data_IF_945460710529
#
_entry.id   IF_945460710529
#
_cell.length_a   1.000
_cell.length_b   1.000
_cell.length_c   1.000
_cell.angle_alpha   90.00
_cell.angle_beta   90.00
_cell.angle_gamma   90.00
#
_symmetry.space_group_name_H-M   'P 1'
#
loop_
_entity.id
_entity.type
_entity.pdbx_description
1 polymer ?
#
# COMPACT_ATOMS: atom_id res chain seq x y z
N UNK A 1 -33.58 29.52 -33.19
CA UNK A 1 -33.59 30.10 -32.09
C UNK A 1 -33.80 28.83 -31.28
N UNK A 2 -34.54 27.69 -31.36
CA UNK A 2 -34.51 26.47 -30.36
C UNK A 2 -33.53 25.79 -30.56
N UNK A 3 -32.58 25.66 -31.41
CA UNK A 3 -30.67 25.16 -31.54
C UNK A 3 -30.17 25.43 -30.81
N UNK A 4 -29.99 27.07 -30.30
CA UNK A 4 -28.88 27.72 -29.23
C UNK A 4 -29.63 27.45 -28.26
N UNK A 5 -30.65 27.37 -27.96
CA UNK A 5 -31.58 27.63 -26.36
C UNK A 5 -30.73 25.75 -26.03
N UNK A 6 -30.80 24.77 -26.74
CA UNK A 6 -30.24 23.45 -26.65
C UNK A 6 -29.06 23.26 -26.25
N UNK A 7 -28.51 23.92 -26.97
CA UNK A 7 -26.70 24.10 -26.98
C UNK A 7 -26.51 24.73 -25.69
N UNK A 8 -26.80 26.20 -25.15
CA UNK A 8 -26.63 26.25 -24.06
C UNK A 8 -27.29 26.24 -22.95
N UNK A 9 -28.02 25.20 -22.79
CA UNK A 9 -28.69 24.33 -21.82
C UNK A 9 -27.70 23.37 -21.57
N UNK A 10 -27.08 22.18 -22.73
CA UNK A 10 -26.02 21.24 -22.97
C UNK A 10 -24.89 21.81 -22.20
N UNK A 11 -24.11 22.79 -22.75
CA UNK A 11 -23.25 23.62 -21.97
C UNK A 11 -23.05 23.66 -21.16
N UNK A 12 -24.20 24.40 -20.31
CA UNK A 12 -24.44 24.57 -18.68
C UNK A 12 -24.79 23.66 -17.94
N UNK A 13 -24.94 22.20 -18.55
CA UNK A 13 -25.16 20.89 -17.98
C UNK A 13 -23.55 19.90 -17.91
N UNK A 14 -23.07 20.43 -18.60
CA UNK A 14 -21.85 20.43 -18.84
C UNK A 14 -20.62 20.75 -18.08
N UNK A 15 -20.67 22.25 -17.70
CA UNK A 15 -20.25 22.91 -16.51
C UNK A 15 -20.49 22.32 -15.31
N UNK A 16 -21.88 22.10 -15.19
CA UNK A 16 -22.36 21.79 -13.44
C UNK A 16 -21.85 20.36 -13.56
N UNK A 17 -21.92 19.44 -14.57
CA UNK A 17 -21.06 18.03 -14.63
C UNK A 17 -19.41 17.95 -13.89
N UNK A 18 -19.06 19.18 -14.23
CA UNK A 18 -17.42 19.26 -14.34
C UNK A 18 -17.13 19.31 -12.82
N UNK A 19 -17.67 20.30 -12.33
CA UNK A 19 -17.90 21.27 -10.71
C UNK A 19 -18.22 19.82 -9.88
N UNK A 20 -18.53 18.67 -10.23
CA UNK A 20 -18.62 17.77 -8.92
C UNK A 20 -17.41 16.88 -8.93
N UNK A 21 -16.32 16.55 -9.96
CA UNK A 21 -14.95 16.07 -9.81
C UNK A 21 -14.64 16.66 -8.60
N UNK A 22 -14.85 16.01 -6.84
CA UNK A 22 -14.39 16.56 -6.00
C UNK A 22 -12.83 16.02 -5.65
N UNK A 23 -12.13 16.89 -5.92
CA UNK A 23 -10.88 16.16 -5.40
C UNK A 23 -11.27 15.48 -4.26
N UNK A 24 -10.23 14.10 -4.11
CA UNK A 24 -10.71 13.30 -2.87
C UNK A 24 -9.77 13.56 -1.93
N UNK A 25 -10.50 14.83 -1.21
CA UNK A 25 -8.84 15.04 -0.05
C UNK A 25 -9.12 14.43 1.38
N UNK A 26 -8.62 13.67 1.63
CA UNK A 26 -8.49 12.59 2.56
C UNK A 26 -8.18 13.70 3.86
N UNK A 27 -9.18 13.67 4.98
CA UNK A 27 -9.40 15.19 5.51
C UNK A 27 -9.44 14.18 7.11
N UNK A 28 -9.22 14.51 8.04
CA UNK A 28 -9.11 14.45 9.34
C UNK A 28 -10.79 14.53 10.01
N UNK A 29 -11.60 13.23 10.26
CA UNK A 29 -12.78 13.55 10.82
C UNK A 29 -13.21 14.86 11.70
N UNK A 30 -13.71 15.55 11.65
CA UNK A 30 -14.10 16.90 13.12
C UNK A 30 -14.17 16.10 14.11
N UNK A 31 -13.75 16.78 15.01
CA UNK A 31 -14.19 16.65 16.82
C UNK A 31 -14.95 17.03 17.41
N UNK A 32 -16.05 16.15 17.80
CA UNK A 32 -16.90 16.17 19.05
C UNK A 32 -16.30 17.10 19.72
N UNK A 33 -17.51 17.88 20.36
CA UNK A 33 -17.59 18.86 21.98
C UNK A 33 -17.34 17.45 22.92
N UNK A 34 -18.13 16.23 23.07
CA UNK A 34 -17.87 15.07 23.68
C UNK A 34 -16.61 14.23 23.72
N UNK A 35 -15.90 14.70 22.84
CA UNK A 35 -14.32 13.83 22.57
C UNK A 35 -14.17 14.62 23.26
N UNK A 36 -13.88 16.38 22.65
CA UNK A 36 -13.08 16.91 23.57
C UNK A 36 -13.10 16.94 25.17
N UNK A 37 -14.38 17.36 25.62
CA UNK A 37 -14.22 17.16 26.63
C UNK A 37 -14.15 16.01 27.69
N UNK A 38 -13.91 14.69 27.32
CA UNK A 38 -13.10 13.54 27.72
C UNK A 38 -11.62 13.25 27.88
N UNK A 39 -11.24 14.57 26.84
CA UNK A 39 -9.74 14.89 26.49
C UNK A 39 -8.96 14.69 28.25
N UNK A 40 -7.98 14.54 28.57
CA UNK A 40 -7.37 14.14 29.77
C UNK A 40 -6.69 15.83 30.06
N UNK A 41 -7.12 16.00 31.40
CA UNK A 41 -6.76 17.23 31.79
C UNK A 41 -5.17 17.43 31.87
N UNK A 42 -4.24 18.46 31.28
CA UNK A 42 -2.97 18.54 31.22
C UNK A 42 -2.64 18.77 32.84
N UNK A 43 -1.98 17.94 33.39
CA UNK A 43 -1.21 18.46 34.96
C UNK A 43 0.09 19.39 34.30
N UNK A 44 1.29 19.37 33.39
CA UNK A 44 2.09 20.22 32.91
C UNK A 44 1.81 21.37 32.45
N UNK A 45 2.58 22.65 33.07
CA UNK A 45 2.30 23.99 32.15
C UNK A 45 3.07 23.88 30.92
N UNK A 46 2.14 23.58 29.76
CA UNK A 46 2.78 23.68 28.57
C UNK A 46 2.82 24.55 28.15
N UNK A 47 4.34 25.33 27.74
CA UNK A 47 4.33 26.78 26.96
C UNK A 47 3.31 27.03 25.74
N UNK A 48 2.87 26.11 24.96
CA UNK A 48 2.38 25.93 24.13
C UNK A 48 1.39 24.89 23.47
N UNK A 49 0.13 24.58 23.86
CA UNK A 49 -0.81 23.68 23.45
C UNK A 49 -1.01 23.06 21.89
N UNK A 50 -0.68 21.89 21.57
CA UNK A 50 -1.11 21.38 20.03
C UNK A 50 -2.07 20.11 20.05
N UNK A 51 -2.68 20.41 19.03
CA UNK A 51 -2.93 18.72 19.05
C UNK A 51 -2.37 17.72 18.31
N UNK A 52 -3.15 16.64 19.31
CA UNK A 52 -1.84 14.98 19.03
C UNK A 52 -1.79 14.70 17.53
N UNK A 53 -0.77 13.55 17.55
CA UNK A 53 -0.75 13.46 16.17
C UNK A 53 -1.61 12.94 15.22
N UNK A 54 -1.60 12.98 13.98
CA UNK A 54 -2.68 12.46 13.25
C UNK A 54 -4.01 13.34 13.08
N UNK A 55 -5.25 12.49 13.87
CA UNK A 55 -6.43 12.67 13.77
C UNK A 55 -6.78 12.73 15.47
N UNK A 56 -5.91 12.85 16.44
CA UNK A 56 -6.53 12.94 17.43
C UNK A 56 -6.75 13.75 18.19
N UNK A 57 -8.09 14.17 18.61
CA UNK A 57 -8.21 15.22 19.23
C UNK A 57 -8.04 16.01 20.50
N UNK A 58 -7.35 15.80 21.49
CA UNK A 58 -6.69 15.98 22.26
C UNK A 58 -5.95 17.34 22.55
N UNK A 59 -5.67 17.71 23.52
CA UNK A 59 -4.28 18.61 23.55
C UNK A 59 -3.15 18.27 23.81
N UNK A 60 -2.14 18.42 23.37
CA UNK A 60 -0.58 17.66 24.06
C UNK A 60 0.35 19.12 24.34
N UNK A 61 1.39 18.78 24.94
CA UNK A 61 1.99 20.55 24.99
C UNK A 61 3.27 19.94 23.51
N UNK A 62 3.63 20.77 23.16
CA UNK A 62 4.02 21.12 21.94
C UNK A 62 5.37 20.96 22.02
N UNK A 63 6.34 20.42 21.01
CA UNK A 63 8.13 20.32 20.98
C UNK A 63 8.37 21.32 21.08
N UNK A 64 9.76 21.33 21.62
CA UNK A 64 10.40 22.77 21.78
C UNK A 64 11.97 22.89 20.92
N UNK A 65 12.55 24.04 20.34
CA UNK A 65 13.74 23.98 19.67
C UNK A 65 14.43 22.52 20.04
N UNK A 66 15.04 22.10 19.15
CA UNK A 66 16.02 20.77 19.48
C UNK A 66 15.46 19.48 19.95
N UNK A 67 14.24 19.65 20.49
CA UNK A 67 13.27 18.39 20.72
C UNK A 67 13.35 17.56 19.94
N UNK A 68 13.31 16.35 20.32
CA UNK A 68 13.16 14.95 19.01
C UNK A 68 11.41 14.99 18.93
N UNK A 69 11.14 14.78 17.44
CA UNK A 69 10.03 14.30 17.01
C UNK A 69 10.26 13.90 15.56
N UNK A 70 8.93 13.46 15.22
CA UNK A 70 8.49 12.82 13.99
C UNK A 70 6.96 12.53 13.89
N UNK A 71 6.54 11.72 12.80
CA UNK A 71 5.15 11.76 12.56
C UNK A 71 4.27 11.27 13.55
N UNK A 72 4.45 10.56 14.77
CA UNK A 72 3.74 10.23 15.70
C UNK A 72 4.13 10.45 16.79
N UNK A 73 4.79 11.56 17.14
CA UNK A 73 5.10 12.64 18.00
C UNK A 73 4.09 13.72 18.48
N UNK A 74 4.18 14.46 19.72
CA UNK A 74 3.55 15.44 19.36
C UNK A 74 4.17 16.75 18.59
N UNK A 75 3.17 17.38 17.65
CA UNK A 75 3.82 18.74 17.20
C UNK A 75 4.95 20.09 17.59
N UNK A 76 5.87 20.08 17.03
CA UNK A 76 6.61 21.40 17.15
C UNK A 76 5.62 22.52 17.48
N UNK A 77 6.23 23.46 18.55
CA UNK A 77 5.50 24.51 18.57
C UNK A 77 5.47 25.46 17.38
N UNK A 78 4.55 26.91 17.48
CA UNK A 78 4.73 27.72 16.71
C UNK A 78 6.41 28.12 15.60
N UNK A 79 6.51 28.28 15.08
CA UNK A 79 7.66 28.89 13.98
C UNK A 79 8.49 27.78 14.15
N UNK A 80 8.15 26.72 14.42
CA UNK A 80 8.92 25.36 14.37
C UNK A 80 8.36 24.25 13.84
N UNK A 81 9.24 23.35 12.49
CA UNK A 81 8.72 22.14 12.10
C UNK A 81 9.76 21.34 12.57
N UNK A 82 9.26 19.69 12.32
CA UNK A 82 10.21 18.90 12.90
C UNK A 82 11.15 18.20 11.17
N UNK A 83 12.29 18.30 10.61
CA UNK A 83 12.94 18.20 10.29
C UNK A 83 14.36 16.51 10.39
N UNK A 84 14.16 16.25 9.49
CA UNK A 84 15.23 15.03 10.05
C UNK A 84 16.69 15.78 9.94
N UNK A 85 17.53 15.09 9.93
CA UNK A 85 19.18 15.42 10.21
C UNK A 85 19.97 15.36 8.34
N UNK A 86 20.60 16.50 8.15
CA UNK A 86 20.75 16.36 7.29
C UNK A 86 21.58 15.90 6.56
N UNK A 87 22.21 14.84 7.33
CA UNK A 87 23.22 13.83 6.87
C UNK A 87 22.73 12.08 6.82
N UNK A 88 21.18 12.38 7.15
CA UNK A 88 20.67 11.13 7.70
C UNK A 88 20.29 10.53 6.13
N UNK A 89 20.88 8.80 6.07
CA UNK A 89 20.69 8.06 4.94
C UNK A 89 19.55 7.79 4.52
N UNK A 90 18.67 7.72 5.53
CA UNK A 90 17.34 7.26 5.99
C UNK A 90 16.29 8.61 6.36
N UNK A 91 16.32 9.83 5.50
CA UNK A 91 15.22 11.14 6.08
C UNK A 91 13.58 10.77 6.24
N UNK A 92 12.74 10.25 5.84
CA UNK A 92 11.44 9.63 6.25
C UNK A 92 11.46 8.75 6.72
N UNK A 93 12.14 7.56 7.18
CA UNK A 93 12.86 6.63 7.74
C UNK A 93 12.77 7.45 9.49
N UNK A 94 13.53 7.90 9.62
CA UNK A 94 14.47 9.01 10.41
C UNK A 94 12.78 9.62 11.53
N UNK A 95 12.24 10.09 10.17
CA UNK A 95 11.10 11.03 11.08
C UNK A 95 9.72 10.01 11.52
N UNK A 96 9.42 9.02 10.57
CA UNK A 96 8.63 8.01 11.06
C UNK A 96 8.87 7.41 12.50
N UNK A 97 10.26 7.41 12.94
CA UNK A 97 10.76 6.48 14.38
C UNK A 97 10.60 7.77 15.12
N UNK A 98 10.74 9.20 14.59
CA UNK A 98 10.72 10.11 15.76
C UNK A 98 12.01 10.85 16.35
N UNK A 99 12.99 10.54 15.36
CA UNK A 99 14.59 11.07 15.66
C UNK A 99 14.91 12.26 14.80
N UNK A 100 13.70 12.76 14.49
CA UNK A 100 13.85 14.37 14.14
C UNK A 100 14.27 14.91 15.17
N UNK A 101 14.37 16.20 14.62
CA UNK A 101 14.53 17.74 15.87
C UNK A 101 13.39 18.86 14.98
N UNK A 102 12.72 19.29 15.87
CA UNK A 102 12.43 20.74 15.63
C UNK A 102 12.91 21.59 15.94
N UNK A 103 13.21 22.32 14.49
CA UNK A 103 13.64 23.19 14.25
C UNK A 103 12.93 24.69 13.52
N UNK A 104 13.90 25.77 13.47
CA UNK A 104 12.75 26.85 12.76
C UNK A 104 12.83 26.65 11.08
N UNK A 105 11.25 27.15 11.01
CA UNK A 105 10.93 26.48 9.23
C UNK A 105 11.38 27.86 9.09
N UNK A 106 12.44 27.49 7.97
CA UNK A 106 12.77 28.22 7.02
C UNK A 106 12.10 28.59 5.73
N UNK A 107 11.88 29.74 5.36
CA UNK A 107 10.68 30.18 4.86
C UNK A 107 11.41 30.61 3.66
N UNK A 108 11.51 29.51 2.52
CA UNK A 108 11.94 29.70 1.36
C UNK A 108 11.15 31.10 0.72
N UNK A 109 11.26 31.88 0.47
CA UNK A 109 10.63 32.94 0.14
C UNK A 109 11.81 32.73 -1.07
N UNK A 110 10.73 32.64 -2.33
CA UNK A 110 11.33 32.25 -3.54
C UNK A 110 11.07 34.08 -3.86
N UNK A 111 12.55 34.29 -3.90
CA UNK A 111 12.97 35.92 -4.11
C UNK A 111 12.59 35.80 -6.13
N UNK A 112 11.36 36.07 -6.12
CA UNK A 112 11.48 36.62 -7.40
C UNK A 112 12.10 38.01 -7.90
N UNK A 113 12.95 38.27 -8.72
CA UNK A 113 13.46 39.71 -9.11
C UNK A 113 13.73 39.66 -10.59
N UNK A 114 12.74 39.77 -11.07
CA UNK A 114 12.84 40.50 -12.58
C UNK A 114 13.18 42.02 -12.35
N UNK A 115 14.40 42.44 -12.93
CA UNK A 115 14.99 43.23 -13.78
C UNK A 115 15.49 44.91 -12.80
N UNK A 116 16.68 44.78 -12.85
CA UNK A 116 17.61 46.04 -12.91
C UNK A 116 16.88 47.52 -12.22
N UNK A 117 18.21 48.07 -11.51
CA UNK A 117 18.93 49.48 -11.56
C UNK A 117 19.91 49.61 -11.13
N UNK A 118 20.85 50.45 -11.53
CA UNK A 118 22.08 50.20 -10.84
C UNK A 118 22.47 51.50 -9.89
N UNK A 119 23.30 51.45 -8.37
CA UNK A 119 23.86 52.73 -8.14
C UNK A 119 25.27 51.94 -7.29
N UNK A 120 26.34 52.57 -7.46
CA UNK A 120 27.95 52.37 -6.86
C UNK A 120 28.02 52.31 -5.25
N UNK A 121 28.74 51.76 -5.15
CA UNK A 121 29.48 52.24 -3.02
C UNK A 121 30.29 51.37 -3.38
N UNK A 122 31.48 51.03 -3.64
CA UNK A 122 33.21 50.51 -2.92
C UNK A 122 33.29 50.73 -1.80
N UNK A 123 33.96 49.53 -0.70
CA UNK A 123 34.66 49.71 -0.17
C UNK A 123 35.10 48.29 0.31
N UNK A 124 36.70 48.28 0.52
CA UNK A 124 37.28 47.19 0.67
C UNK A 124 36.95 45.71 1.89
N UNK A 125 37.36 44.79 1.01
CA UNK A 125 37.99 43.79 1.91
C UNK A 125 37.39 42.80 2.94
N UNK A 126 37.00 41.66 2.32
CA UNK A 126 37.74 40.27 2.67
C UNK A 126 37.55 39.13 1.62
N UNK A 127 38.51 38.94 1.02
CA UNK A 127 37.62 37.88 0.60
C UNK A 127 38.04 36.14 0.72
N UNK A 128 36.75 35.96 1.58
CA UNK A 128 36.50 34.54 1.76
C UNK A 128 37.01 33.32 0.76
N UNK A 129 37.79 32.04 0.77
CA UNK A 129 37.69 31.21 -0.09
C UNK A 129 36.36 30.80 -0.23
N UNK A 130 35.87 30.74 -1.65
CA UNK A 130 34.74 29.71 -1.95
C UNK A 130 35.09 28.34 -1.81
N UNK A 131 33.92 27.97 -0.67
CA UNK A 131 33.91 26.62 -0.27
C UNK A 131 33.74 25.68 -1.23
N UNK A 132 34.17 25.21 -1.54
CA UNK A 132 33.51 23.98 -2.81
C UNK A 132 32.32 23.08 -2.16
N UNK A 133 31.66 23.43 -2.10
CA UNK A 133 30.05 22.85 -1.80
C UNK A 133 30.54 21.09 -2.20
N UNK A 134 30.93 20.24 -0.89
CA UNK A 134 30.91 18.89 -1.21
C UNK A 134 29.56 18.43 -1.94
N UNK A 135 29.92 17.59 -2.97
CA UNK A 135 29.09 16.45 -3.78
C UNK A 135 27.82 15.97 -2.88
N UNK A 136 26.92 16.40 -1.96
CA UNK A 136 26.06 15.92 -1.43
C UNK A 136 25.22 15.39 -1.82
N UNK A 137 24.79 15.67 -3.00
CA UNK A 137 23.79 14.64 -3.82
C UNK A 137 24.73 13.42 -4.63
N UNK A 138 25.97 13.12 -4.60
CA UNK A 138 26.44 12.12 -4.97
C UNK A 138 26.63 10.87 -4.01
N UNK A 139 26.48 11.42 -2.52
CA UNK A 139 27.00 10.47 -1.60
C UNK A 139 25.93 10.48 -1.13
N UNK A 140 24.79 10.96 -1.03
CA UNK A 140 23.29 10.58 -1.17
C UNK A 140 22.84 9.66 -1.95
N UNK A 141 22.86 9.92 -3.15
CA UNK A 141 22.77 8.50 -4.09
C UNK A 141 23.65 7.62 -3.92
N UNK A 142 24.75 7.77 -3.58
CA UNK A 142 25.38 6.10 -3.24
C UNK A 142 25.03 5.60 -1.76
N UNK A 143 24.16 6.17 -1.12
CA UNK A 143 23.97 5.50 0.16
C UNK A 143 23.11 4.94 0.07
N UNK A 144 21.52 6.11 -0.54
CA UNK A 144 20.51 4.75 -1.00
C UNK A 144 20.43 3.77 -1.61
N UNK A 145 21.39 4.19 -2.88
CA UNK A 145 21.97 2.76 -3.65
C UNK A 145 22.39 1.57 -2.87
N UNK A 146 23.50 1.93 -1.53
CA UNK A 146 24.04 1.00 -0.82
C UNK A 146 22.30 0.64 0.04
N UNK A 147 21.82 1.37 0.67
CA UNK A 147 20.79 0.71 1.33
C UNK A 147 19.75 -0.41 0.50
N UNK A 148 19.22 0.02 -1.01
CA UNK A 148 18.35 -0.84 -2.00
C UNK A 148 19.19 -2.10 -1.69
N UNK A 149 20.40 -1.87 -1.90
CA UNK A 149 21.33 -3.34 -2.55
C UNK A 149 20.89 -4.12 -1.29
N UNK A 150 21.42 -3.37 0.15
CA UNK A 150 21.49 -3.98 1.24
C UNK A 150 19.82 -4.84 1.25
N UNK A 151 18.63 -4.16 1.04
CA UNK A 151 17.26 -4.26 1.68
C UNK A 151 17.27 -5.70 0.28
N UNK A 152 17.49 -5.26 -0.87
CA UNK A 152 17.37 -6.77 -2.10
C UNK A 152 18.52 -7.56 -1.82
N UNK A 153 19.42 -7.39 -1.18
CA UNK A 153 20.47 -8.79 -0.62
C UNK A 153 19.61 -9.26 0.60
N UNK A 154 19.17 -8.59 1.60
CA UNK A 154 18.16 -9.00 2.82
C UNK A 154 17.26 -9.69 2.23
N UNK A 155 16.42 -9.40 1.32
CA UNK A 155 15.59 -10.46 0.81
C UNK A 155 15.54 -11.00 -0.05
N UNK A 156 16.76 -11.20 -1.01
CA UNK A 156 17.33 -12.35 -1.56
C UNK A 156 17.92 -13.39 -0.13
N UNK A 157 18.82 -13.05 0.35
CA UNK A 157 18.93 -14.06 2.24
C UNK A 157 18.00 -14.46 2.56
N UNK A 158 16.92 -13.34 3.02
CA UNK A 158 15.60 -14.03 3.40
C UNK A 158 14.57 -15.02 2.33
N UNK A 159 15.02 -14.85 1.57
CA UNK A 159 14.60 -15.86 -0.04
C UNK A 159 15.26 -17.03 0.16
N UNK A 160 16.63 -17.03 0.31
CA UNK A 160 17.71 -18.14 0.29
C UNK A 160 17.40 -18.52 1.49
N UNK A 161 16.94 -18.14 2.71
CA UNK A 161 17.04 -18.57 3.97
C UNK A 161 15.82 -19.60 4.18
N UNK A 162 14.47 -18.84 3.29
CA UNK A 162 13.29 -20.05 3.09
C UNK A 162 13.40 -21.03 2.00
N UNK A 163 14.53 -21.07 1.46
CA UNK A 163 14.86 -22.23 0.21
C UNK A 163 15.45 -22.89 1.12
N UNK A 164 16.14 -22.47 2.29
CA UNK A 164 16.94 -23.44 2.55
C UNK A 164 16.76 -23.99 4.26
N UNK A 165 15.75 -23.72 4.45
CA UNK A 165 15.06 -24.32 5.25
C UNK A 165 14.20 -25.59 4.19
N UNK A 166 14.73 -26.60 4.70
CA UNK A 166 14.22 -27.78 4.22
C UNK A 166 13.11 -27.76 3.74
N UNK A 167 12.54 -27.35 1.96
CA UNK A 167 11.41 -27.68 1.31
C UNK A 167 10.95 -28.51 2.12
N UNK A 168 9.95 -28.88 2.58
CA UNK A 168 9.34 -30.17 3.13
C UNK A 168 8.92 -30.96 1.65
N UNK A 169 9.17 -32.66 1.53
CA UNK A 169 8.91 -32.48 0.24
C UNK A 169 7.53 -32.33 -0.53
N UNK A 170 7.28 -31.65 -1.59
CA UNK A 170 6.63 -30.58 -1.91
C UNK A 170 5.43 -31.64 -1.98
N UNK A 171 4.19 -31.16 -1.68
CA UNK A 171 3.06 -32.24 -2.20
C UNK A 171 2.60 -32.00 -3.62
N UNK A 172 1.84 -33.20 -4.29
CA UNK A 172 1.43 -32.87 -5.82
C UNK A 172 0.71 -31.22 -6.04
N UNK A 173 -0.32 -30.90 -4.87
CA UNK A 173 -1.05 -30.08 -4.88
C UNK A 173 -0.31 -28.70 -4.91
N UNK A 174 1.03 -28.85 -4.05
CA UNK A 174 1.44 -27.51 -3.67
C UNK A 174 2.18 -27.32 -5.39
N UNK A 175 3.19 -28.30 -5.16
CA UNK A 175 4.09 -28.20 -7.09
C UNK A 175 3.29 -27.76 -8.31
N UNK A 176 1.94 -28.67 -8.32
CA UNK A 176 0.80 -27.28 -9.19
C UNK A 176 0.70 -25.62 -9.30
N UNK A 177 0.28 -25.80 -7.83
CA UNK A 177 0.11 -24.54 -7.53
C UNK A 177 1.21 -23.62 -7.58
N UNK A 178 2.39 -23.86 -7.71
CA UNK A 178 4.12 -23.03 -7.50
C UNK A 178 3.94 -22.76 -9.51
N UNK A 179 3.51 -24.14 -10.13
CA UNK A 179 4.13 -24.22 -11.58
C UNK A 179 3.18 -22.97 -12.11
N UNK A 180 1.52 -23.05 -11.48
CA UNK A 180 0.48 -21.39 -12.13
C UNK A 180 0.93 -20.61 -11.28
N UNK A 181 1.56 -20.30 -10.33
CA UNK A 181 2.48 -18.94 -10.17
C UNK A 181 3.14 -18.57 -11.11
N UNK A 182 4.31 -19.50 -10.94
CA UNK A 182 5.68 -19.51 -12.16
C UNK A 182 4.88 -18.82 -13.29
N UNK A 183 3.76 -19.62 -14.00
CA UNK A 183 3.20 -19.21 -15.39
C UNK A 183 2.85 -17.89 -15.42
N UNK A 184 2.08 -17.13 -14.42
CA UNK A 184 1.54 -15.60 -14.05
C UNK A 184 2.82 -15.22 -14.22
N UNK A 185 4.03 -15.33 -13.27
CA UNK A 185 5.36 -14.82 -13.28
C UNK A 185 5.49 -14.08 -14.80
N UNK A 186 5.75 -15.06 -15.30
CA UNK A 186 6.21 -14.96 -16.92
C UNK A 186 4.99 -14.63 -18.00
N UNK A 187 4.04 -14.28 -17.81
CA UNK A 187 2.85 -13.54 -18.30
C UNK A 187 3.41 -11.90 -18.06
N UNK A 188 4.22 -11.64 -19.30
CA UNK A 188 4.30 -9.89 -19.44
C UNK A 188 3.02 -9.45 -19.76
N UNK A 189 2.80 -8.77 -18.19
CA UNK A 189 1.32 -7.52 -18.50
C UNK A 189 1.57 -6.70 -19.53
N UNK A 190 2.52 -6.27 -20.00
CA UNK A 190 2.71 -5.26 -21.57
C UNK A 190 1.87 -5.29 -22.54
N UNK A 191 0.51 -5.23 -22.67
CA UNK A 191 -0.06 -4.49 -23.73
C UNK A 191 -1.13 -4.05 -22.94
N UNK A 192 -1.68 -3.55 -22.81
CA UNK A 192 -3.06 -2.46 -22.45
C UNK A 192 -3.86 -2.88 -23.35
N UNK A 193 -4.35 -3.64 -24.05
CA UNK A 193 -4.76 -4.33 -25.54
C UNK A 193 -5.26 -5.32 -25.43
N UNK A 194 -4.89 -6.47 -24.90
CA UNK A 194 -5.64 -8.17 -25.36
C UNK A 194 -5.70 -9.01 -23.88
N UNK A 195 -6.62 -10.15 -24.04
CA UNK A 195 -7.89 -10.13 -22.90
C UNK A 195 -7.16 -10.75 -21.93
N UNK A 196 -7.54 -10.02 -20.71
CA UNK A 196 -7.80 -10.54 -19.69
C UNK A 196 -8.42 -12.30 -19.21
N UNK A 197 -8.86 -13.01 -20.18
CA UNK A 197 -8.99 -14.20 -20.50
C UNK A 197 -8.10 -14.93 -20.21
N UNK A 198 -7.06 -15.22 -20.40
CA UNK A 198 -5.75 -16.21 -20.47
C UNK A 198 -5.27 -16.14 -18.65
N UNK A 199 -5.95 -15.09 -18.26
CA UNK A 199 -5.92 -15.48 -16.87
C UNK A 199 -7.17 -16.28 -15.95
N UNK A 200 -8.25 -16.14 -16.43
CA UNK A 200 -9.30 -16.65 -16.16
C UNK A 200 -9.29 -18.25 -16.78
N UNK A 201 -8.59 -18.49 -17.61
CA UNK A 201 -8.02 -20.40 -18.13
C UNK A 201 -7.21 -21.03 -17.19
N UNK A 202 -6.70 -19.91 -16.30
CA UNK A 202 -5.50 -21.00 -15.39
C UNK A 202 -6.48 -21.57 -14.15
N UNK A 203 -5.58 -22.93 -13.98
CA UNK A 203 -6.37 -23.79 -13.11
C UNK A 203 -5.48 -23.80 -11.98
N UNK A 204 -6.06 -22.84 -10.61
CA UNK A 204 -5.81 -22.55 -9.56
C UNK A 204 -5.96 -23.81 -8.63
N UNK A 205 -5.23 -24.82 -8.70
CA UNK A 205 -5.39 -26.12 -7.24
C UNK A 205 -5.55 -25.21 -6.42
N UNK A 206 -6.29 -25.74 -5.08
CA UNK A 206 -6.98 -25.08 -4.13
C UNK A 206 -6.31 -25.98 -3.01
N UNK A 207 -5.52 -25.95 -2.25
CA UNK A 207 -4.59 -26.90 -1.24
C UNK A 207 -4.85 -26.46 -0.09
N UNK A 208 -4.88 -27.57 0.80
CA UNK A 208 -5.08 -27.40 2.51
C UNK A 208 -3.94 -27.16 3.12
N UNK A 209 -3.55 -26.19 4.19
CA UNK A 209 -2.59 -26.49 4.79
C UNK A 209 -0.96 -27.75 4.69
N UNK A 210 -1.88 -28.82 5.15
CA UNK A 210 -1.13 -29.92 4.70
C UNK A 210 -0.80 -30.09 3.35
N UNK A 211 -0.59 -29.28 2.32
CA UNK A 211 -0.82 -29.48 0.85
C UNK A 211 -1.35 -30.84 0.12
N UNK A 212 -2.39 -30.67 0.64
CA UNK A 212 -3.16 -31.92 -0.03
C UNK A 212 -4.32 -30.93 -0.68
N UNK A 213 -5.26 -31.83 -1.51
CA UNK A 213 -6.01 -31.28 -2.72
C UNK A 213 -7.49 -30.74 -1.38
N UNK A 214 -7.95 -29.70 -1.59
CA UNK A 214 -9.19 -29.30 -1.09
C UNK A 214 -10.10 -29.87 -1.53
N UNK A 215 -11.43 -30.65 -0.40
CA UNK A 215 -12.23 -31.28 -1.59
C UNK A 215 -13.00 -30.72 -2.46
N UNK A 216 -13.01 -29.74 -2.34
CA UNK A 216 -13.94 -28.78 -2.93
C UNK A 216 -13.12 -27.88 -4.07
N UNK A 217 -13.23 -27.34 -5.08
CA UNK A 217 -12.05 -26.70 -6.10
C UNK A 217 -13.33 -25.96 -7.06
N UNK A 218 -12.88 -24.94 -7.44
CA UNK A 218 -13.46 -23.83 -8.21
C UNK A 218 -12.49 -23.17 -9.32
N UNK A 219 -13.67 -23.10 -10.56
CA UNK A 219 -12.96 -21.72 -11.25
C UNK A 219 -12.76 -19.73 -10.28
N UNK A 220 -12.08 -19.53 -11.26
CA UNK A 220 -12.69 -18.17 -10.55
C UNK A 220 -13.39 -17.22 -10.94
N UNK A 221 -14.08 -16.20 -10.69
CA UNK A 221 -15.28 -15.42 -11.19
C UNK A 221 -14.76 -14.83 -12.13
N UNK A 222 -16.04 -14.71 -12.94
CA UNK A 222 -15.62 -14.48 -14.12
C UNK A 222 -16.71 -13.34 -14.63
N UNK A 223 -16.90 -12.23 -15.09
CA UNK A 223 -17.95 -11.36 -15.24
C UNK A 223 -18.62 -10.79 -13.92
N UNK A 224 -18.39 -10.71 -12.66
CA UNK A 224 -19.37 -10.78 -11.37
C UNK A 224 -19.85 -11.92 -10.82
N UNK A 225 -20.03 -13.43 -11.76
CA UNK A 225 -20.77 -14.37 -11.39
C UNK A 225 -19.55 -15.12 -10.36
N UNK A 226 -20.19 -16.13 -9.61
CA UNK A 226 -19.32 -16.99 -9.37
C UNK A 226 -19.41 -18.19 -10.13
N UNK A 227 -17.50 -18.47 -9.41
CA UNK A 227 -17.25 -19.46 -10.44
C UNK A 227 -17.75 -20.94 -10.50
N UNK A 228 -17.56 -22.08 -10.85
CA UNK A 228 -18.53 -23.24 -10.86
C UNK A 228 -17.32 -24.41 -9.88
N UNK A 229 -17.76 -24.80 -9.11
CA UNK A 229 -17.10 -25.65 -8.06
C UNK A 229 -17.74 -27.35 -8.47
N UNK A 230 -17.14 -27.63 -8.09
CA UNK A 230 -16.78 -29.26 -8.46
C UNK A 230 -15.77 -29.82 -6.62
N UNK A 231 -16.38 -31.73 -6.64
CA UNK A 231 -15.65 -31.98 -5.44
C UNK A 231 -14.49 -33.14 -6.08
N UNK A 232 -13.41 -33.26 -5.96
CA UNK A 232 -11.77 -33.69 -5.63
C UNK A 232 -11.52 -34.78 -4.88
N UNK A 233 -10.74 -35.37 -5.05
CA UNK A 233 -10.10 -36.59 -4.13
C UNK A 233 -9.44 -35.78 -3.30
N UNK A 234 -8.76 -35.50 -1.80
CA UNK A 234 -8.18 -35.04 -1.19
C UNK A 234 -6.73 -35.35 -1.51
N UNK A 235 -6.50 -36.63 -1.77
CA UNK A 235 -5.28 -37.17 -1.96
C UNK A 235 -4.62 -36.92 -3.29
N UNK A 236 -5.93 -37.29 -4.69
CA UNK A 236 -5.30 -36.87 -6.19
C UNK A 236 -5.54 -35.96 -6.69
N UNK A 237 -6.89 -35.08 -6.33
CA UNK A 237 -6.77 -34.26 -6.71
C UNK A 237 -7.57 -34.22 -8.02
N UNK A 238 -8.37 -35.65 -7.95
CA UNK A 238 -9.38 -36.15 -9.49
C UNK A 238 -10.66 -35.60 -8.91
N UNK A 239 -11.58 -35.28 -10.08
CA UNK A 239 -12.41 -34.93 -9.78
C UNK A 239 -13.73 -36.41 -9.62
N UNK A 240 -14.47 -36.59 -8.36
CA UNK A 240 -15.54 -37.04 -8.12
C UNK A 240 -16.15 -37.20 -9.17
N UNK A 241 -16.79 -38.47 -10.24
CA UNK A 241 -17.42 -38.75 -10.60
C UNK A 241 -18.85 -38.69 -10.43
N UNK A 242 -19.18 -38.69 -9.27
CA UNK A 242 -20.44 -38.53 -8.82
C UNK A 242 -21.21 -37.11 -8.23
N UNK A 243 -20.62 -35.91 -8.36
CA UNK A 243 -20.06 -34.55 -7.98
C UNK A 243 -20.19 -33.90 -9.10
N UNK A 244 -21.63 -33.13 -9.42
CA UNK A 244 -22.10 -32.58 -10.00
C UNK A 244 -21.29 -30.92 -9.95
N UNK A 245 -20.85 -30.39 -11.24
CA UNK A 245 -20.06 -28.75 -11.26
C UNK A 245 -21.18 -28.02 -11.34
N UNK A 246 -21.62 -27.06 -10.13
CA UNK A 246 -22.07 -26.08 -9.54
C UNK A 246 -21.74 -24.58 -9.47
N UNK A 247 -22.77 -23.81 -9.97
CA UNK A 247 -22.35 -22.41 -9.17
C UNK A 247 -22.44 -22.20 -7.70
N UNK A 248 -21.53 -22.04 -7.03
CA UNK A 248 -21.53 -22.30 -5.36
C UNK A 248 -21.24 -23.56 -4.54
N UNK A 249 -21.30 -23.94 -3.95
CA UNK A 249 -20.92 -25.06 -3.25
C UNK A 249 -21.90 -26.24 -3.29
N UNK A 250 -20.69 -27.42 -4.07
CA UNK A 250 -21.46 -28.65 -4.12
C UNK A 250 -21.65 -29.81 -3.13
N UNK A 251 -21.36 -28.82 -2.06
CA UNK A 251 -21.68 -29.96 -0.62
C UNK A 251 -20.96 -31.54 -0.53
N UNK A 252 -19.71 -31.30 -0.55
CA UNK A 252 -18.72 -32.19 -0.90
C UNK A 252 -18.33 -33.18 0.11
N UNK A 253 -19.34 -32.77 1.13
CA UNK A 253 -19.04 -33.38 2.46
C UNK A 253 -19.83 -34.66 2.54
N UNK A 254 -20.77 -35.08 1.66
CA UNK A 254 -21.70 -35.51 0.85
C UNK A 254 -21.20 -37.22 0.52
N UNK A 255 -19.55 -36.72 -0.59
CA UNK A 255 -18.60 -37.47 -1.05
C UNK A 255 -17.35 -37.91 -0.34
N UNK A 256 -17.88 -38.15 1.13
CA UNK A 256 -16.27 -38.37 1.91
C UNK A 256 -16.82 -39.67 2.00
N UNK A 257 -16.35 -41.27 0.70
CA UNK A 257 -16.72 -42.28 1.16
C UNK A 257 -15.30 -43.04 2.03
N UNK A 258 -15.93 -43.22 3.08
CA UNK A 258 -14.85 -44.62 3.87
C UNK A 258 -15.60 -45.65 3.57
N UNK A 259 -14.59 -46.68 3.19
CA UNK A 259 -14.84 -48.14 2.43
C UNK A 259 -16.33 -49.02 2.90
N UNK A 260 -16.44 -49.66 1.56
CA UNK A 260 -17.14 -50.73 1.66
C UNK A 260 -18.82 -50.58 1.24
N UNK A 261 -18.86 -51.89 0.05
CA UNK A 261 -20.56 -52.61 -0.20
C UNK A 261 -21.57 -52.02 0.53
N UNK A 262 -22.33 -51.89 -0.88
CA UNK A 262 -23.09 -52.70 -1.71
C UNK A 262 -23.74 -52.24 -3.22
N UNK A 263 -24.07 -53.08 -4.03
CA UNK A 263 -25.17 -53.29 -5.21
C UNK A 263 -26.40 -52.35 -5.22
N UNK A 264 -26.63 -51.90 -6.36
CA UNK A 264 -28.07 -51.08 -6.05
C UNK A 264 -29.45 -52.52 -6.05
N UNK A 265 -30.13 -52.77 -5.57
CA UNK A 265 -31.25 -53.34 -5.42
C UNK A 265 -32.23 -52.94 -6.46
N UNK A 266 -33.19 -53.33 -7.21
CA UNK A 266 -33.82 -52.95 -8.68
C UNK A 266 -35.32 -52.51 -7.77
N UNK A 267 -35.45 -50.97 -8.41
CA UNK A 267 -36.59 -50.44 -8.07
C UNK A 267 -37.94 -51.52 -8.64
N UNK A 268 -39.19 -51.65 -7.68
CA UNK A 268 -40.29 -52.17 -8.02
C UNK A 268 -40.67 -51.40 -7.87
N UNK A 269 -41.76 -51.35 -9.12
CA UNK A 269 -43.45 -50.88 -9.31
C UNK A 269 -44.15 -51.53 -10.18
#
# INVERSE_FOLDING_TARGET
MVSQLVCSLLLASLVLLHSSIGEIVFRCPSCTAERQAACPKLTTTCVEIVREPGCGCCPVCARQLGELCGVYTPRCGSGLRCYPSPDAPLPLEQLVQGLGRCEHKVDLELTGSQENREQSGEIYGTRSPAQKKPNYWMMRDRTVQQHENEQKTRMLNKRVEETKTLRPRQTQCQQELDKVLEEISKMTFHDNRGPLENLYDLKFPNCDKKGQYNMKQCHISTHGQRGECWCVDPHTGIQIPSSPKVRGDPNCSQYRVGPETEPPTPFQK
#
